data_IF_445193575205
#
_entry.id   IF_445193575205
#
_cell.length_a   1.000
_cell.length_b   1.000
_cell.length_c   1.000
_cell.angle_alpha   90.00
_cell.angle_beta   90.00
_cell.angle_gamma   90.00
#
_symmetry.space_group_name_H-M   'P 1'
#
loop_
_entity.id
_entity.type
_entity.pdbx_description
1 polymer ?
#
# COMPACT_ATOMS: atom_id res chain seq x y z
N UNK A 1 -99.87 -34.50 20.10
CA UNK A 1 -100.90 -34.89 20.72
C UNK A 1 -102.03 -34.08 19.53
N UNK A 2 -102.83 -34.96 19.59
CA UNK A 2 -104.48 -34.92 18.89
C UNK A 2 -105.36 -35.20 19.68
N UNK A 3 -106.36 -33.85 19.30
CA UNK A 3 -107.75 -34.26 20.24
C UNK A 3 -108.86 -34.71 19.30
N UNK A 4 -109.25 -36.01 19.70
CA UNK A 4 -109.95 -36.55 19.03
C UNK A 4 -111.40 -37.19 19.85
N UNK A 5 -112.59 -35.65 20.10
CA UNK A 5 -113.89 -35.72 21.19
C UNK A 5 -112.94 -35.89 22.50
N UNK A 6 -113.07 -36.10 23.43
CA UNK A 6 -113.02 -35.68 24.71
C UNK A 6 -111.67 -36.72 25.19
N UNK A 7 -111.28 -37.14 24.52
CA UNK A 7 -109.39 -37.91 24.84
C UNK A 7 -108.49 -37.35 24.07
N UNK A 8 -107.59 -37.06 24.91
CA UNK A 8 -105.80 -36.97 24.00
C UNK A 8 -105.14 -38.08 23.66
N UNK A 9 -104.98 -37.93 22.14
CA UNK A 9 -103.83 -39.40 21.95
C UNK A 9 -102.74 -39.05 21.81
N UNK A 10 -102.09 -39.47 22.25
CA UNK A 10 -100.57 -39.15 21.90
C UNK A 10 -100.03 -39.68 20.64
N UNK A 11 -100.49 -38.74 19.36
CA UNK A 11 -98.99 -39.00 18.53
C UNK A 11 -97.86 -38.74 18.24
N UNK A 12 -97.47 -39.79 17.99
CA UNK A 12 -95.57 -39.31 18.12
C UNK A 12 -95.31 -39.35 16.43
N UNK A 13 -94.89 -37.99 16.46
CA UNK A 13 -94.16 -37.30 14.91
C UNK A 13 -92.95 -37.69 14.90
N UNK A 14 -92.64 -39.03 14.18
CA UNK A 14 -91.19 -39.61 13.94
C UNK A 14 -90.45 -38.52 13.23
N UNK A 15 -89.56 -37.92 12.81
CA UNK A 15 -89.07 -37.14 12.03
C UNK A 15 -87.97 -38.47 11.60
N UNK A 16 -87.65 -38.87 10.59
CA UNK A 16 -86.66 -40.15 10.47
C UNK A 16 -86.05 -39.44 8.86
N UNK A 17 -84.22 -39.38 9.30
CA UNK A 17 -83.97 -39.47 7.48
C UNK A 17 -84.08 -40.72 7.38
N UNK A 18 -84.48 -40.84 5.80
CA UNK A 18 -84.43 -42.16 4.99
C UNK A 18 -83.61 -41.70 3.69
N UNK A 19 -83.07 -40.90 3.75
CA UNK A 19 -82.02 -40.64 2.37
C UNK A 19 -80.49 -41.09 2.99
N UNK A 20 -79.74 -42.13 1.80
CA UNK A 20 -78.70 -42.32 2.18
C UNK A 20 -77.28 -41.20 1.65
N UNK A 21 -76.64 -40.65 2.55
CA UNK A 21 -75.52 -39.81 2.12
C UNK A 21 -75.04 -39.72 0.68
N UNK A 22 -74.62 -38.54 0.32
CA UNK A 22 -74.08 -38.25 -0.98
C UNK A 22 -73.06 -37.94 -0.93
N UNK A 23 -71.61 -38.31 -1.82
CA UNK A 23 -70.48 -37.75 -1.47
C UNK A 23 -69.98 -37.85 -3.59
N UNK A 24 -68.73 -37.25 -3.40
CA UNK A 24 -68.28 -37.14 -4.46
C UNK A 24 -67.08 -38.28 -4.76
N UNK A 25 -66.45 -39.35 -5.40
CA UNK A 25 -65.20 -39.73 -4.88
C UNK A 25 -64.16 -38.87 -5.70
N UNK A 26 -62.97 -39.17 -4.93
CA UNK A 26 -61.70 -38.83 -5.20
C UNK A 26 -60.58 -39.62 -5.72
N UNK A 27 -59.59 -39.69 -6.52
CA UNK A 27 -58.86 -40.68 -6.62
C UNK A 27 -58.16 -40.12 -5.81
N UNK A 28 -57.37 -41.09 -5.14
CA UNK A 28 -55.77 -40.60 -4.09
C UNK A 28 -54.42 -41.50 -4.31
N UNK A 29 -53.30 -40.78 -4.60
CA UNK A 29 -51.94 -41.14 -4.77
C UNK A 29 -51.45 -41.04 -3.51
N UNK A 30 -51.30 -42.13 -2.98
CA UNK A 30 -50.06 -42.75 -1.84
C UNK A 30 -48.87 -43.26 -1.83
N UNK A 31 -47.65 -42.65 -0.87
CA UNK A 31 -46.78 -42.82 -0.90
C UNK A 31 -46.67 -44.56 0.03
N UNK A 32 -45.55 -45.42 -0.84
CA UNK A 32 -45.64 -46.79 -0.23
C UNK A 32 -45.70 -46.75 1.18
N UNK A 33 -46.32 -47.88 2.30
CA UNK A 33 -46.49 -47.45 3.30
C UNK A 33 -47.40 -46.20 3.95
N UNK A 34 -48.03 -45.09 3.32
CA UNK A 34 -48.42 -44.40 3.86
C UNK A 34 -49.63 -44.55 4.93
N UNK A 35 -49.80 -44.02 5.98
CA UNK A 35 -51.23 -43.90 6.27
C UNK A 35 -52.37 -43.16 6.18
N UNK A 36 -53.31 -43.64 5.48
CA UNK A 36 -54.12 -42.73 4.94
C UNK A 36 -55.65 -42.49 5.35
N UNK A 37 -56.84 -41.76 5.52
CA UNK A 37 -57.57 -41.64 6.32
C UNK A 37 -58.87 -42.12 5.16
N UNK A 38 -59.68 -42.33 5.18
CA UNK A 38 -60.79 -42.56 4.31
C UNK A 38 -61.92 -41.24 4.00
N UNK A 39 -61.43 -40.43 4.73
CA UNK A 39 -61.71 -39.07 4.03
C UNK A 39 -61.23 -38.36 2.86
N UNK A 40 -60.05 -38.75 2.75
CA UNK A 40 -58.93 -38.32 1.76
C UNK A 40 -59.80 -38.73 0.23
N UNK A 41 -60.66 -39.78 0.22
CA UNK A 41 -60.76 -40.35 -0.75
C UNK A 41 -62.34 -39.82 -1.60
N UNK A 42 -62.90 -38.68 -0.54
CA UNK A 42 -64.20 -38.23 -0.58
C UNK A 42 -64.56 -36.50 -0.55
N UNK A 43 -65.13 -35.99 -1.71
CA UNK A 43 -65.56 -34.48 -1.44
C UNK A 43 -67.04 -34.27 -1.56
N UNK A 44 -67.18 -33.25 -1.40
CA UNK A 44 -68.79 -32.43 -1.10
C UNK A 44 -70.23 -33.67 -0.56
N UNK A 45 -69.61 -33.78 0.63
CA UNK A 45 -70.48 -34.69 1.41
C UNK A 45 -71.80 -33.46 1.61
N UNK A 46 -72.83 -34.64 1.36
CA UNK A 46 -74.31 -33.95 1.67
C UNK A 46 -75.33 -35.09 1.83
N UNK A 47 -75.83 -34.34 3.58
CA UNK A 47 -76.80 -35.52 4.27
C UNK A 47 -77.44 -34.30 5.04
N UNK A 48 -78.42 -34.52 5.46
CA UNK A 48 -79.47 -33.95 6.70
C UNK A 48 -78.82 -34.51 8.32
N UNK A 49 -77.89 -34.97 8.20
CA UNK A 49 -77.13 -35.53 9.45
C UNK A 49 -75.90 -35.66 9.38
N UNK A 50 -75.24 -36.20 10.27
CA UNK A 50 -73.98 -36.35 10.26
C UNK A 50 -73.53 -37.62 10.03
N UNK A 51 -72.55 -37.82 9.00
CA UNK A 51 -71.73 -38.82 8.42
C UNK A 51 -70.42 -39.70 8.45
N UNK A 52 -70.75 -40.79 9.20
CA UNK A 52 -69.38 -41.92 9.32
C UNK A 52 -68.86 -42.27 8.40
N UNK A 53 -67.61 -42.56 7.96
CA UNK A 53 -66.62 -42.88 7.08
C UNK A 53 -65.76 -43.71 7.35
N UNK A 54 -65.32 -45.15 6.57
CA UNK A 54 -64.94 -45.84 7.05
C UNK A 54 -64.59 -46.68 5.88
N UNK A 55 -63.52 -47.39 5.51
CA UNK A 55 -62.92 -47.82 4.57
C UNK A 55 -63.96 -49.75 4.51
N UNK A 56 -64.26 -50.09 3.79
CA UNK A 56 -65.14 -51.37 3.52
C UNK A 56 -63.65 -52.60 4.25
N UNK A 57 -62.81 -52.74 3.50
CA UNK A 57 -61.40 -53.01 3.78
C UNK A 57 -60.71 -52.21 3.58
N UNK A 58 -59.98 -52.47 4.72
CA UNK A 58 -58.50 -51.42 4.96
C UNK A 58 -57.48 -51.26 3.88
N UNK A 59 -57.03 -50.57 2.80
CA UNK A 59 -56.06 -50.76 1.49
C UNK A 59 -54.83 -51.28 2.12
N UNK A 60 -54.48 -51.82 1.64
CA UNK A 60 -52.57 -51.99 2.15
C UNK A 60 -51.25 -51.52 1.01
N UNK A 61 -51.52 -50.69 1.92
CA UNK A 61 -50.56 -49.25 0.98
C UNK A 61 -48.40 -50.19 0.96
N UNK A 62 -48.48 -51.21 1.21
CA UNK A 62 -47.22 -51.91 0.83
C UNK A 62 -47.00 -52.45 -0.54
N UNK A 63 -48.14 -52.28 -1.15
CA UNK A 63 -48.16 -52.62 -1.94
C UNK A 63 -48.27 -51.69 -3.45
N UNK A 64 -47.49 -51.82 -4.42
CA UNK A 64 -47.51 -50.64 -5.61
C UNK A 64 -48.33 -50.89 -6.49
N UNK A 65 -48.68 -49.41 -6.81
CA UNK A 65 -49.57 -50.20 -8.10
C UNK A 65 -51.25 -49.03 -8.17
N UNK A 66 -52.46 -49.49 -8.85
CA UNK A 66 -53.25 -49.04 -8.72
C UNK A 66 -54.20 -49.93 -7.96
N UNK A 67 -54.88 -49.85 -6.62
CA UNK A 67 -55.99 -50.63 -6.06
C UNK A 67 -57.46 -49.72 -5.95
N UNK A 68 -58.24 -50.63 -6.17
CA UNK A 68 -59.79 -50.26 -5.65
C UNK A 68 -60.22 -49.90 -4.46
N UNK A 69 -60.60 -49.04 -3.66
CA UNK A 69 -61.35 -48.92 -2.41
C UNK A 69 -62.37 -48.88 -2.37
N UNK A 70 -63.27 -49.16 -1.57
CA UNK A 70 -64.69 -48.88 -1.45
C UNK A 70 -64.79 -48.24 -0.02
N UNK A 71 -65.58 -47.06 0.27
CA UNK A 71 -65.84 -46.39 1.01
C UNK A 71 -67.64 -46.83 1.94
N UNK A 72 -67.41 -46.92 2.86
CA UNK A 72 -69.16 -46.80 3.37
C UNK A 72 -69.09 -45.52 3.64
N UNK A 73 -69.90 -45.10 3.90
CA UNK A 73 -70.31 -43.84 4.34
C UNK A 73 -72.13 -44.04 4.98
N UNK A 74 -72.20 -43.81 6.23
CA UNK A 74 -73.24 -44.06 7.13
C UNK A 74 -73.80 -42.74 7.86
N UNK A 75 -74.91 -42.68 7.45
CA UNK A 75 -75.54 -41.28 8.34
C UNK A 75 -75.77 -41.86 9.95
N UNK A 76 -76.73 -40.74 10.89
CA UNK A 76 -77.16 -41.06 12.00
C UNK A 76 -78.07 -41.50 11.80
N UNK A 77 -79.17 -42.26 10.58
CA UNK A 77 -79.95 -42.51 10.76
C UNK A 77 -79.47 -43.95 10.47
N UNK A 78 -78.49 -44.72 9.89
CA UNK A 78 -78.26 -46.09 9.82
C UNK A 78 -78.22 -46.26 8.15
N UNK A 79 -78.74 -45.08 7.21
CA UNK A 79 -78.61 -45.22 5.65
C UNK A 79 -77.52 -45.24 5.69
N UNK A 80 -76.70 -46.06 4.05
CA UNK A 80 -75.53 -46.38 3.99
C UNK A 80 -75.67 -45.97 2.38
N UNK A 81 -74.24 -45.53 2.01
CA UNK A 81 -73.83 -45.16 0.37
C UNK A 81 -72.59 -45.80 0.86
N UNK A 82 -72.20 -46.99 -0.37
CA UNK A 82 -70.63 -47.10 -1.12
C UNK A 82 -70.37 -46.15 -2.27
N UNK A 83 -69.05 -46.10 -1.98
CA UNK A 83 -68.05 -45.39 -2.83
C UNK A 83 -66.90 -46.20 -3.52
N UNK A 84 -67.26 -46.68 -4.54
CA UNK A 84 -65.42 -46.67 -5.47
C UNK A 84 -65.07 -45.59 -6.12
N UNK A 85 -63.54 -45.81 -5.29
CA UNK A 85 -62.40 -45.30 -6.13
C UNK A 85 -61.39 -45.94 -6.24
N UNK A 86 -60.32 -44.99 -6.92
CA UNK A 86 -58.70 -45.46 -7.18
C UNK A 86 -57.97 -45.01 -6.24
N UNK A 87 -56.85 -45.53 -5.35
CA UNK A 87 -55.53 -45.83 -4.83
C UNK A 87 -54.64 -45.87 -5.83
N UNK A 88 -53.64 -45.07 -5.73
CA UNK A 88 -52.56 -45.75 -6.39
C UNK A 88 -50.92 -45.25 -5.47
N UNK A 89 -50.84 -46.66 -5.61
CA UNK A 89 -49.20 -46.43 -4.44
C UNK A 89 -48.17 -45.96 -5.12
N UNK A 90 -47.22 -45.23 -5.36
CA UNK A 90 -46.31 -45.22 -6.02
C UNK A 90 -45.13 -44.96 -4.56
N UNK A 91 -43.69 -45.25 -5.26
CA UNK A 91 -42.78 -45.78 -4.65
C UNK A 91 -41.52 -44.19 -4.80
N UNK A 92 -41.70 -43.52 -4.08
CA UNK A 92 -40.99 -42.22 -4.03
C UNK A 92 -39.88 -42.83 -2.84
N UNK A 93 -38.33 -42.17 -4.06
CA UNK A 93 -36.86 -42.42 -3.17
C UNK A 93 -37.01 -40.77 -2.29
N UNK A 94 -37.14 -41.00 -0.95
CA UNK A 94 -36.90 -40.16 -0.19
C UNK A 94 -36.10 -38.92 -0.02
N UNK A 95 -35.18 -39.40 -0.78
CA UNK A 95 -34.35 -38.20 -1.39
C UNK A 95 -32.79 -38.59 -1.82
N UNK A 96 -32.51 -37.98 -2.82
CA UNK A 96 -30.90 -38.35 -4.15
C UNK A 96 -30.06 -37.73 -3.61
N UNK A 97 -28.61 -38.10 -3.18
CA UNK A 97 -27.53 -37.84 -3.06
C UNK A 97 -26.67 -36.84 -4.36
N UNK A 98 -26.11 -35.71 -4.47
CA UNK A 98 -25.62 -35.21 -5.30
C UNK A 98 -24.22 -34.64 -5.37
N UNK A 99 -23.21 -34.88 -6.26
CA UNK A 99 -22.04 -34.20 -5.60
C UNK A 99 -22.18 -32.73 -6.37
N UNK A 100 -21.26 -31.64 -4.47
CA UNK A 100 -21.38 -30.40 -5.14
C UNK A 100 -20.55 -30.03 -6.30
N UNK A 101 -21.23 -28.83 -6.77
CA UNK A 101 -19.95 -28.30 -8.40
C UNK A 101 -20.18 -29.39 -9.34
N UNK A 102 -21.23 -30.47 -9.14
CA UNK A 102 -21.72 -31.39 -10.80
C UNK A 102 -23.25 -31.05 -10.36
N UNK A 103 -23.46 -30.40 -11.82
CA UNK A 103 -24.53 -30.14 -12.23
C UNK A 103 -25.33 -31.59 -12.83
N UNK A 104 -26.47 -32.05 -12.53
CA UNK A 104 -26.43 -33.34 -13.43
C UNK A 104 -27.97 -32.66 -14.12
N UNK A 105 -28.53 -33.41 -15.58
CA UNK A 105 -30.10 -32.81 -15.45
C UNK A 105 -30.68 -33.89 -14.53
N UNK A 106 -31.58 -33.37 -13.97
CA UNK A 106 -32.22 -34.25 -12.99
C UNK A 106 -33.46 -34.46 -13.70
N UNK A 107 -34.46 -35.17 -13.73
CA UNK A 107 -35.67 -35.71 -14.16
C UNK A 107 -36.84 -36.46 -12.98
N UNK A 108 -37.63 -36.47 -13.37
CA UNK A 108 -38.67 -37.04 -12.12
C UNK A 108 -38.49 -38.43 -12.03
N UNK A 109 -37.93 -39.04 -13.15
CA UNK A 109 -37.34 -40.34 -12.53
C UNK A 109 -36.36 -40.94 -11.95
N UNK A 110 -35.63 -39.61 -11.17
CA UNK A 110 -34.64 -39.99 -10.61
C UNK A 110 -35.24 -39.92 -9.30
N UNK A 111 -36.68 -39.34 -8.90
CA UNK A 111 -37.32 -39.98 -7.71
C UNK A 111 -38.27 -40.58 -7.67
N UNK A 112 -39.04 -41.22 -8.61
CA UNK A 112 -40.46 -41.68 -9.05
C UNK A 112 -40.14 -43.25 -9.89
N UNK A 113 -39.78 -44.45 -9.57
CA UNK A 113 -39.27 -45.60 -10.41
C UNK A 113 -40.24 -46.12 -11.25
N UNK A 114 -41.74 -45.76 -10.20
CA UNK A 114 -43.03 -46.45 -11.13
C UNK A 114 -43.30 -45.99 -12.74
N UNK A 115 -43.41 -46.87 -13.31
CA UNK A 115 -43.88 -46.29 -14.76
C UNK A 115 -45.48 -45.83 -14.89
N UNK A 116 -46.05 -44.95 -16.38
CA UNK A 116 -47.03 -45.05 -15.85
C UNK A 116 -47.74 -43.74 -15.24
N UNK A 117 -47.04 -43.07 -14.47
CA UNK A 117 -47.57 -42.50 -13.44
C UNK A 117 -47.42 -40.87 -14.21
N UNK A 118 -48.25 -39.94 -13.84
CA UNK A 118 -47.86 -38.48 -14.57
C UNK A 118 -47.20 -37.88 -13.70
N UNK A 119 -45.89 -37.52 -13.83
CA UNK A 119 -45.10 -36.94 -12.83
C UNK A 119 -44.05 -35.48 -13.00
N UNK A 120 -44.31 -34.13 -12.34
CA UNK A 120 -43.92 -33.43 -12.91
C UNK A 120 -42.98 -32.82 -11.32
N UNK A 121 -42.52 -32.11 -12.10
CA UNK A 121 -41.90 -30.92 -10.73
C UNK A 121 -42.80 -29.97 -10.37
N UNK A 122 -43.08 -29.44 -9.34
CA UNK A 122 -43.39 -27.95 -8.58
C UNK A 122 -42.34 -27.26 -7.91
N UNK A 123 -41.76 -27.63 -7.63
CA UNK A 123 -40.30 -26.83 -7.46
C UNK A 123 -39.43 -26.71 -8.64
N UNK A 124 -39.67 -25.26 -8.95
CA UNK A 124 -38.42 -25.32 -9.86
C UNK A 124 -37.06 -25.13 -9.29
N UNK A 125 -36.15 -26.90 -10.18
CA UNK A 125 -35.00 -26.85 -9.50
C UNK A 125 -34.18 -25.82 -9.72
N UNK A 126 -34.11 -25.25 -11.18
CA UNK A 126 -33.31 -24.07 -10.91
C UNK A 126 -32.80 -22.86 -10.06
N UNK A 127 -33.82 -23.17 -9.06
CA UNK A 127 -33.40 -21.93 -7.81
C UNK A 127 -32.52 -22.41 -6.72
N UNK A 128 -32.32 -23.92 -7.13
CA UNK A 128 -31.28 -24.88 -5.96
C UNK A 128 -30.53 -24.63 -6.31
N UNK A 129 -29.15 -24.08 -5.22
CA UNK A 129 -27.86 -24.08 -5.06
C UNK A 129 -26.87 -25.20 -5.32
N UNK A 130 -26.66 -25.87 -6.17
CA UNK A 130 -25.86 -26.93 -6.14
C UNK A 130 -24.41 -27.25 -5.99
N UNK A 131 -23.95 -25.60 -6.11
CA UNK A 131 -22.46 -25.84 -6.26
C UNK A 131 -22.00 -25.60 -4.60
N UNK A 132 -22.73 -25.78 -3.37
CA UNK A 132 -22.34 -26.38 -1.91
C UNK A 132 -23.13 -27.16 -1.36
N UNK A 133 -22.56 -27.85 -0.57
CA UNK A 133 -23.44 -29.12 0.40
C UNK A 133 -24.54 -28.40 0.83
N UNK A 134 -25.99 -28.67 1.05
CA UNK A 134 -26.93 -28.62 1.35
C UNK A 134 -27.83 -29.57 1.15
N UNK A 135 -28.77 -29.11 2.07
CA UNK A 135 -30.43 -30.13 1.87
C UNK A 135 -31.23 -29.18 1.25
N UNK A 136 -31.83 -29.99 0.29
CA UNK A 136 -33.08 -28.97 -0.48
C UNK A 136 -34.37 -30.20 -0.29
N UNK A 137 -35.62 -29.71 -0.17
CA UNK A 137 -36.84 -30.43 -0.23
C UNK A 137 -37.61 -29.79 -1.63
N UNK A 138 -37.87 -30.86 -2.26
CA UNK A 138 -38.31 -30.57 -3.62
C UNK A 138 -39.75 -31.14 -3.29
N UNK A 139 -41.11 -30.67 -4.51
CA UNK A 139 -42.39 -31.03 -4.74
C UNK A 139 -42.20 -31.49 -5.87
N UNK A 140 -43.24 -32.63 -5.79
CA UNK A 140 -43.37 -33.24 -7.30
C UNK A 140 -44.83 -33.60 -7.08
N UNK A 141 -45.42 -33.12 -8.16
CA UNK A 141 -46.97 -33.44 -8.38
C UNK A 141 -47.19 -35.36 -9.19
N UNK A 142 -47.80 -35.41 -8.54
CA UNK A 142 -47.75 -37.03 -8.84
C UNK A 142 -49.47 -37.37 -8.93
N UNK A 143 -49.92 -37.68 -10.25
CA UNK A 143 -51.05 -37.80 -10.80
C UNK A 143 -52.33 -36.53 -10.04
N UNK A 144 -51.83 -35.28 -9.67
CA UNK A 144 -52.69 -33.99 -9.27
C UNK A 144 -52.25 -34.18 -7.61
N UNK A 145 -51.26 -34.73 -6.77
CA UNK A 145 -50.93 -35.00 -5.34
C UNK A 145 -49.81 -34.45 -5.34
N UNK A 146 -49.62 -33.70 -4.72
CA UNK A 146 -48.52 -33.10 -4.19
C UNK A 146 -47.74 -33.78 -3.28
N UNK A 147 -46.47 -34.73 -3.35
CA UNK A 147 -45.41 -35.48 -2.59
C UNK A 147 -44.27 -34.77 -2.46
N UNK A 148 -43.78 -34.55 -1.29
CA UNK A 148 -42.02 -33.82 -0.98
C UNK A 148 -40.91 -35.13 -1.72
N UNK A 149 -39.70 -34.58 -1.67
CA UNK A 149 -38.64 -35.69 -1.74
C UNK A 149 -37.51 -34.61 -1.49
N UNK A 150 -36.66 -35.20 -1.18
CA UNK A 150 -35.05 -34.42 -1.04
C UNK A 150 -33.94 -34.40 -1.61
N UNK A 151 -33.13 -33.38 -2.02
CA UNK A 151 -31.80 -33.46 -2.71
C UNK A 151 -30.95 -33.53 -1.75
N UNK A 152 -29.57 -33.98 -1.64
CA UNK A 152 -28.67 -33.87 -0.73
C UNK A 152 -27.80 -33.40 -1.72
N UNK A 153 -27.16 -32.51 -1.09
CA UNK A 153 -26.01 -32.14 -2.01
C UNK A 153 -24.53 -32.27 -1.27
N UNK A 154 -23.94 -33.23 -1.37
CA UNK A 154 -22.22 -33.45 -0.57
C UNK A 154 -21.31 -33.06 -1.35
N UNK A 155 -20.28 -32.57 -0.77
CA UNK A 155 -18.85 -32.21 -1.10
C UNK A 155 -18.11 -33.45 -0.56
N UNK A 156 -17.69 -35.36 -1.48
CA UNK A 156 -17.39 -35.96 -1.32
C UNK A 156 -16.21 -36.22 -1.59
N UNK A 157 -15.06 -35.05 -2.33
CA UNK A 157 -13.91 -35.14 -3.24
C UNK A 157 -13.00 -34.08 -2.67
N UNK A 158 -11.70 -34.86 -1.71
CA UNK A 158 -10.89 -34.18 -1.58
C UNK A 158 -9.93 -33.57 -2.26
N UNK A 159 -9.55 -32.02 -1.62
CA UNK A 159 -8.80 -31.28 -2.93
C UNK A 159 -7.63 -31.85 -3.26
N UNK A 160 -7.36 -31.26 -3.74
CA UNK A 160 -5.76 -31.44 -4.37
C UNK A 160 -5.07 -29.98 -4.80
N UNK A 161 -3.86 -30.16 -4.58
CA UNK A 161 -2.70 -29.32 -4.57
C UNK A 161 -1.11 -29.66 -5.37
N UNK A 162 -0.31 -28.75 -6.05
CA UNK A 162 0.78 -28.97 -5.64
C UNK A 162 1.66 -28.44 -4.65
N UNK A 163 2.60 -29.28 -4.57
CA UNK A 163 3.30 -29.20 -2.86
C UNK A 163 4.56 -27.77 -3.47
N UNK A 164 5.18 -26.60 -2.76
CA UNK A 164 6.31 -26.03 -2.34
C UNK A 164 6.63 -25.54 -1.16
N UNK A 165 8.00 -26.08 -1.21
CA UNK A 165 8.91 -26.07 -0.02
C UNK A 165 9.39 -24.63 -0.23
N UNK A 166 9.14 -23.92 1.57
CA UNK A 166 9.45 -22.81 1.83
C UNK A 166 10.89 -22.71 2.81
N UNK A 167 11.33 -21.64 2.80
CA UNK A 167 12.26 -21.46 3.40
C UNK A 167 12.44 -19.86 3.96
N UNK A 168 12.92 -20.08 5.44
CA UNK A 168 12.55 -18.38 6.19
C UNK A 168 13.75 -18.24 7.29
N UNK A 169 13.67 -17.50 8.09
CA UNK A 169 14.60 -16.83 8.69
C UNK A 169 14.63 -17.34 10.13
N UNK A 170 15.09 -17.28 11.08
CA UNK A 170 14.76 -17.83 12.37
C UNK A 170 14.18 -17.01 13.33
N UNK A 171 13.15 -17.38 13.73
CA UNK A 171 12.21 -16.87 14.47
C UNK A 171 11.24 -16.11 13.59
N UNK A 172 10.79 -16.00 12.32
CA UNK A 172 10.27 -15.78 11.79
C UNK A 172 8.55 -16.53 11.22
N UNK A 173 7.71 -16.52 11.12
CA UNK A 173 6.58 -17.55 11.24
C UNK A 173 5.73 -17.28 8.86
N UNK A 174 5.90 -18.31 9.07
CA UNK A 174 5.02 -18.48 7.61
C UNK A 174 3.48 -19.52 8.09
N UNK A 175 2.61 -19.06 6.66
CA UNK A 175 1.49 -19.93 6.88
C UNK A 175 1.24 -20.99 6.18
N UNK A 176 0.66 -22.08 6.30
CA UNK A 176 0.23 -23.68 5.95
C UNK A 176 0.20 -23.55 4.04
N UNK A 177 -0.64 -22.14 3.89
CA UNK A 177 -0.78 -21.95 2.81
C UNK A 177 0.31 -21.37 1.48
N UNK A 178 0.96 -20.96 1.76
CA UNK A 178 2.35 -20.50 1.44
C UNK A 178 3.40 -21.99 0.46
N UNK A 179 2.72 -23.13 1.41
CA UNK A 179 3.37 -24.57 0.90
C UNK A 179 2.72 -25.36 -0.02
N UNK A 180 1.57 -24.29 -0.34
CA UNK A 180 0.91 -25.42 -1.75
C UNK A 180 0.05 -24.34 -2.64
N UNK A 181 0.04 -24.98 -3.59
CA UNK A 181 -0.05 -23.93 -5.00
C UNK A 181 -1.03 -24.76 -5.91
N UNK A 182 -1.66 -24.32 -6.75
CA UNK A 182 -2.41 -24.86 -7.98
C UNK A 182 -3.73 -25.47 -6.94
N UNK A 183 -4.23 -25.29 -6.04
CA UNK A 183 -5.17 -25.91 -5.26
C UNK A 183 -6.60 -25.94 -6.02
N UNK A 184 -6.81 -27.54 -6.41
CA UNK A 184 -8.23 -27.02 -7.20
C UNK A 184 -9.13 -28.33 -6.25
N UNK A 185 -10.21 -27.86 -6.16
CA UNK A 185 -11.38 -28.44 -5.35
C UNK A 185 -13.00 -27.90 -6.14
N UNK A 186 -14.22 -28.13 -5.60
CA UNK A 186 -15.41 -27.50 -6.01
C UNK A 186 -15.82 -26.88 -4.72
N UNK A 187 -15.54 -26.64 -3.87
CA UNK A 187 -16.08 -25.89 -2.30
C UNK A 187 -14.63 -25.45 -1.99
N UNK A 188 -14.73 -24.41 -1.17
CA UNK A 188 -13.68 -23.89 -0.27
C UNK A 188 -12.36 -24.43 0.33
N UNK A 189 -11.26 -24.22 0.14
CA UNK A 189 -10.41 -24.95 0.43
C UNK A 189 -9.27 -24.01 1.53
N UNK A 190 -9.14 -24.53 2.79
CA UNK A 190 -8.29 -24.02 3.95
C UNK A 190 -7.33 -25.08 4.07
N UNK A 191 -5.54 -24.16 4.07
CA UNK A 191 -4.30 -24.92 4.25
C UNK A 191 -4.20 -24.82 5.89
N UNK A 192 -3.81 -25.82 6.64
CA UNK A 192 -3.63 -25.81 7.83
C UNK A 192 -1.90 -26.72 7.94
N UNK A 193 -1.53 -26.59 9.21
CA UNK A 193 -0.75 -27.45 9.80
C UNK A 193 -0.88 -28.60 10.56
N UNK A 194 -0.60 -29.91 10.08
CA UNK A 194 -1.13 -31.22 10.82
C UNK A 194 -0.56 -30.69 12.04
N UNK A 195 0.74 -30.17 12.42
CA UNK A 195 1.38 -29.72 13.65
C UNK A 195 2.06 -28.51 13.44
N UNK A 196 2.21 -27.42 14.56
CA UNK A 196 2.86 -26.49 14.13
C UNK A 196 3.86 -26.51 14.22
N UNK A 197 4.99 -26.10 13.17
CA UNK A 197 6.11 -26.03 12.83
C UNK A 197 6.76 -25.45 14.16
N UNK A 198 8.32 -25.90 14.74
CA UNK A 198 8.98 -25.38 15.64
C UNK A 198 9.88 -24.07 14.55
N UNK A 199 9.25 -23.05 14.75
CA UNK A 199 10.32 -21.57 13.83
C UNK A 199 11.54 -21.62 14.32
N UNK A 200 12.17 -21.66 16.08
CA UNK A 200 12.83 -21.76 16.07
C UNK A 200 14.46 -22.64 16.47
N UNK A 201 13.69 -24.23 15.62
CA UNK A 201 15.07 -24.71 15.04
C UNK A 201 15.33 -24.88 13.42
N UNK A 202 16.80 -24.69 13.38
CA UNK A 202 17.60 -24.60 12.43
C UNK A 202 17.77 -25.41 11.43
N UNK A 203 18.08 -25.91 10.18
CA UNK A 203 17.84 -26.85 9.23
C UNK A 203 16.41 -26.63 8.76
N UNK A 204 16.60 -28.07 8.02
CA UNK A 204 15.12 -28.75 7.29
C UNK A 204 14.36 -29.13 8.05
N UNK A 205 13.38 -29.08 8.15
CA UNK A 205 12.24 -29.73 8.69
C UNK A 205 10.89 -30.58 7.79
N UNK A 206 10.58 -31.86 8.09
CA UNK A 206 9.45 -32.03 7.32
C UNK A 206 8.06 -31.18 7.67
N UNK A 207 7.16 -30.93 7.45
CA UNK A 207 6.23 -30.69 7.59
C UNK A 207 4.77 -31.05 6.72
N UNK A 208 3.59 -31.30 7.75
CA UNK A 208 2.65 -32.13 7.15
C UNK A 208 1.26 -31.09 7.10
N UNK A 209 1.07 -30.34 5.63
CA UNK A 209 -0.25 -29.55 5.22
C UNK A 209 -1.35 -30.38 5.25
N UNK A 210 -2.45 -29.95 5.82
CA UNK A 210 -3.89 -30.32 5.45
C UNK A 210 -4.67 -29.19 5.29
N UNK A 211 -4.94 -29.80 3.93
CA UNK A 211 -6.17 -29.08 2.94
C UNK A 211 -7.46 -29.62 3.06
N UNK A 212 -8.32 -29.02 3.70
CA UNK A 212 -9.76 -29.49 4.43
C UNK A 212 -10.94 -28.53 3.71
N UNK A 213 -11.32 -29.32 2.96
CA UNK A 213 -12.79 -28.16 2.18
C UNK A 213 -13.92 -28.32 2.46
N UNK A 214 -14.96 -27.34 2.51
CA UNK A 214 -16.33 -27.27 2.73
C UNK A 214 -17.48 -28.74 3.80
N UNK A 215 -16.59 -29.57 2.70
CA UNK A 215 -16.86 -31.07 3.13
C UNK A 215 -16.68 -31.97 4.27
N UNK A 216 -15.22 -31.23 4.90
CA UNK A 216 -14.34 -32.20 5.30
C UNK A 216 -13.94 -33.29 5.09
N UNK A 217 -13.65 -32.97 3.56
CA UNK A 217 -12.62 -34.16 2.77
C UNK A 217 -11.27 -33.25 3.49
N UNK A 218 -10.47 -33.97 3.59
CA UNK A 218 -8.97 -33.80 3.15
C UNK A 218 -7.94 -34.61 2.42
N UNK A 219 -6.56 -33.71 2.27
CA UNK A 219 -6.24 -34.41 1.93
C UNK A 219 -4.22 -34.01 2.81
N UNK A 220 -3.89 -34.86 3.05
CA UNK A 220 -2.44 -34.03 3.78
C UNK A 220 -1.32 -34.81 2.60
N UNK A 221 -0.56 -33.62 2.33
CA UNK A 221 1.03 -33.26 2.07
C UNK A 221 1.85 -33.06 2.73
N UNK A 222 2.93 -33.89 2.80
CA UNK A 222 4.52 -33.53 3.06
C UNK A 222 5.26 -32.61 2.45
N UNK A 223 5.69 -31.32 2.97
CA UNK A 223 6.64 -30.60 2.50
C UNK A 223 7.96 -30.03 3.46
N UNK A 224 8.87 -29.32 3.17
CA UNK A 224 9.80 -29.06 3.37
C UNK A 224 9.79 -27.35 3.86
N UNK A 225 10.18 -27.33 5.12
CA UNK A 225 10.42 -25.98 5.70
C UNK A 225 11.96 -25.93 6.11
N UNK A 226 12.96 -25.16 5.37
CA UNK A 226 14.22 -24.85 5.75
C UNK A 226 14.18 -23.33 6.61
N UNK A 227 14.79 -24.03 7.94
CA UNK A 227 15.05 -22.55 8.24
C UNK A 227 16.51 -22.26 8.98
N UNK A 228 16.75 -20.73 8.11
CA UNK A 228 18.03 -20.52 8.07
C UNK A 228 18.52 -19.04 9.12
N UNK A 229 19.42 -19.28 9.40
CA UNK A 229 20.25 -18.11 10.16
C UNK A 229 21.12 -17.24 9.20
N UNK A 230 20.38 -15.74 9.48
CA UNK A 230 20.93 -14.59 8.82
C UNK A 230 22.52 -14.42 9.73
N UNK A 231 23.85 -14.86 8.56
CA UNK A 231 25.26 -14.66 9.20
C UNK A 231 26.05 -14.03 8.26
N UNK A 232 25.49 -12.87 7.10
CA UNK A 232 25.87 -11.83 6.14
C UNK A 232 26.17 -10.73 6.55
N UNK A 233 27.01 -10.15 6.42
CA UNK A 233 27.01 -8.65 6.81
C UNK A 233 26.55 -7.61 5.73
N UNK A 234 25.69 -6.37 6.61
CA UNK A 234 25.58 -5.23 5.43
C UNK A 234 26.76 -4.66 4.17
N UNK A 235 26.00 -4.24 3.31
CA UNK A 235 27.66 -4.24 1.65
C UNK A 235 26.98 -2.90 1.87
N UNK A 236 28.44 -2.09 2.54
CA UNK A 236 28.46 -0.78 2.29
C UNK A 236 29.14 -0.45 0.66
N UNK A 237 28.57 0.35 -0.40
CA UNK A 237 28.95 0.63 -1.84
C UNK A 237 29.27 2.30 -1.71
N UNK A 238 29.81 2.24 -2.84
CA UNK A 238 29.84 3.85 -3.50
C UNK A 238 31.14 5.23 -2.01
N UNK A 239 31.73 4.18 -1.19
CA UNK A 239 32.75 5.21 -0.48
C UNK A 239 33.99 5.07 -1.10
N UNK A 240 34.52 6.21 -1.02
CA UNK A 240 35.50 6.93 -2.08
C UNK A 240 36.38 7.72 -1.26
N UNK A 241 38.02 7.53 -1.75
CA UNK A 241 38.32 8.71 -1.35
C UNK A 241 37.99 10.43 -1.90
N UNK A 242 37.84 11.17 -1.68
CA UNK A 242 37.57 12.45 -1.68
C UNK A 242 39.20 13.61 -1.68
N UNK A 243 38.97 14.18 -2.56
CA UNK A 243 40.48 15.68 -2.47
C UNK A 243 39.17 16.80 -2.20
N UNK A 244 39.52 17.58 -1.43
CA UNK A 244 38.49 19.21 -1.00
C UNK A 244 39.76 20.57 -0.81
N UNK A 245 39.34 21.14 -1.39
CA UNK A 245 40.47 22.59 -1.05
C UNK A 245 39.74 23.35 0.10
N UNK A 246 40.26 24.27 0.89
CA UNK A 246 40.12 24.74 1.66
C UNK A 246 38.91 25.84 1.47
N UNK A 247 37.81 25.87 2.31
CA UNK A 247 36.43 26.09 1.80
C UNK A 247 35.52 26.03 1.34
N UNK A 248 36.01 24.86 0.62
CA UNK A 248 34.78 23.70 0.01
C UNK A 248 34.01 22.88 1.09
N UNK A 249 32.46 23.18 0.90
CA UNK A 249 31.76 21.81 1.79
C UNK A 249 31.88 20.54 0.93
N UNK A 250 31.64 19.35 1.83
CA UNK A 250 31.91 17.88 1.83
C UNK A 250 30.31 17.44 2.04
N UNK A 251 29.98 16.58 1.36
CA UNK A 251 28.91 15.89 1.82
C UNK A 251 29.43 14.33 1.71
N UNK A 252 29.22 13.97 3.38
CA UNK A 252 29.49 12.87 3.35
C UNK A 252 28.65 11.51 3.26
N UNK A 253 27.63 11.54 2.98
CA UNK A 253 26.42 10.72 2.62
C UNK A 253 26.45 10.30 0.99
N UNK A 254 26.74 11.21 0.39
CA UNK A 254 26.11 11.39 -1.08
C UNK A 254 26.77 10.29 -2.12
N UNK A 255 26.32 9.23 -2.82
CA UNK A 255 26.46 8.29 -3.54
C UNK A 255 26.44 7.37 -3.04
N UNK A 256 26.08 6.88 -1.31
CA UNK A 256 26.54 6.42 -0.72
C UNK A 256 25.54 5.20 -0.25
N UNK A 257 25.12 3.65 -0.49
CA UNK A 257 24.21 2.81 -0.56
C UNK A 257 24.48 1.71 0.42
N UNK A 258 23.78 1.07 1.03
CA UNK A 258 23.87 0.00 2.22
C UNK A 258 22.99 -0.96 1.32
N UNK A 259 23.01 -2.55 1.36
CA UNK A 259 22.27 -3.27 0.81
C UNK A 259 22.58 -4.50 1.82
N UNK A 260 21.36 -5.37 1.94
CA UNK A 260 21.44 -6.83 2.87
C UNK A 260 20.65 -7.51 2.07
N UNK A 261 21.08 -8.86 2.88
CA UNK A 261 19.95 -10.01 2.36
C UNK A 261 19.17 -10.26 2.83
N UNK A 262 18.74 -10.17 4.17
CA UNK A 262 17.68 -10.04 4.98
C UNK A 262 17.00 -8.84 5.01
N UNK A 263 17.55 -7.90 5.71
CA UNK A 263 17.39 -6.69 6.01
C UNK A 263 16.79 -5.31 4.65
N UNK A 264 15.62 -4.98 4.18
CA UNK A 264 15.56 -4.59 3.35
C UNK A 264 16.10 -2.69 3.59
N UNK A 265 16.21 -2.77 4.70
CA UNK A 265 16.75 -1.09 5.18
C UNK A 265 17.75 -1.14 6.22
N UNK A 266 18.77 -0.95 6.18
CA UNK A 266 20.21 -1.09 7.17
C UNK A 266 20.42 0.38 6.94
N UNK A 267 20.65 0.61 8.44
CA UNK A 267 21.15 1.98 8.78
C UNK A 267 22.34 2.32 8.64
N UNK A 268 23.10 3.48 8.09
CA UNK A 268 24.05 4.01 7.74
C UNK A 268 24.56 4.92 8.48
N UNK A 269 25.67 4.54 9.68
CA UNK A 269 26.09 5.51 10.58
C UNK A 269 27.67 5.84 10.03
N UNK A 270 27.92 7.08 10.35
CA UNK A 270 28.90 8.07 9.61
C UNK A 270 29.71 9.17 10.93
N UNK A 271 30.92 8.24 11.25
CA UNK A 271 32.03 8.88 11.67
C UNK A 271 33.15 9.85 11.12
N UNK A 272 32.62 11.24 10.78
CA UNK A 272 33.83 12.43 10.46
C UNK A 272 34.42 13.39 11.31
N UNK A 273 34.17 12.68 12.46
CA UNK A 273 34.43 13.77 13.77
C UNK A 273 36.15 14.20 13.95
N UNK A 274 36.89 12.73 13.16
CA UNK A 274 38.22 13.60 13.07
C UNK A 274 38.45 14.75 11.79
N UNK A 275 37.55 15.24 10.98
CA UNK A 275 37.89 15.94 9.54
C UNK A 275 37.59 17.06 9.81
N UNK A 276 38.88 17.95 9.28
CA UNK A 276 38.94 19.26 9.76
C UNK A 276 39.21 19.99 8.35
N UNK A 277 38.04 20.22 7.74
CA UNK A 277 38.06 21.24 6.22
C UNK A 277 38.66 22.33 6.70
N UNK A 278 39.15 23.00 7.26
CA UNK A 278 40.09 24.08 7.44
C UNK A 278 41.45 24.24 7.32
N UNK A 279 42.07 23.21 7.69
CA UNK A 279 43.50 23.33 7.66
C UNK A 279 44.05 21.29 6.71
N UNK A 280 45.47 21.79 6.12
CA UNK A 280 45.58 20.98 5.53
C UNK A 280 45.82 19.53 6.24
N UNK A 281 45.35 18.39 5.15
CA UNK A 281 45.88 17.00 5.72
C UNK A 281 44.76 16.27 5.33
N UNK A 282 45.07 14.92 5.58
CA UNK A 282 44.27 13.67 5.16
C UNK A 282 43.27 13.40 6.19
N UNK A 283 42.03 12.83 6.28
CA UNK A 283 41.12 12.38 7.58
C UNK A 283 40.64 11.92 7.19
N UNK A 284 40.40 10.87 8.18
CA UNK A 284 39.90 9.26 7.75
C UNK A 284 37.78 9.58 8.24
N UNK A 285 37.80 9.08 7.25
CA UNK A 285 35.76 9.02 7.73
C UNK A 285 35.49 7.66 7.90
N UNK A 286 34.76 7.27 8.58
CA UNK A 286 34.34 5.83 8.72
C UNK A 286 33.14 5.82 8.40
N UNK A 287 32.81 4.62 7.88
CA UNK A 287 31.53 4.13 7.08
C UNK A 287 31.03 2.70 8.08
N UNK A 288 29.93 2.88 8.70
CA UNK A 288 29.48 1.47 9.68
C UNK A 288 27.98 1.43 9.54
N UNK A 289 27.83 -0.11 8.90
CA UNK A 289 26.52 -0.70 9.00
C UNK A 289 26.42 -1.74 9.79
N UNK A 290 25.13 -2.06 10.85
CA UNK A 290 25.00 -3.14 11.22
C UNK A 290 23.24 -3.71 11.27
N UNK A 291 23.19 -5.11 10.81
CA UNK A 291 21.68 -5.38 10.66
C UNK A 291 21.14 -5.84 11.56
N UNK A 292 19.63 -6.21 11.14
CA UNK A 292 19.01 -6.55 12.57
C UNK A 292 19.68 -8.33 12.87
N UNK A 293 20.54 -8.77 12.18
CA UNK A 293 20.70 -10.21 12.89
C UNK A 293 22.28 -9.72 13.65
N UNK A 294 22.49 -8.56 13.69
CA UNK A 294 23.99 -8.17 14.58
C UNK A 294 25.25 -7.88 13.74
N UNK A 295 25.06 -8.79 12.07
CA UNK A 295 26.46 -8.34 11.32
C UNK A 295 26.62 -7.43 11.07
N UNK A 296 27.79 -6.73 10.95
CA UNK A 296 28.84 -5.20 11.20
C UNK A 296 30.06 -4.82 9.64
N UNK A 297 29.23 -4.31 8.87
CA UNK A 297 29.94 -4.12 8.24
C UNK A 297 30.77 -2.87 8.25
N UNK A 298 32.20 -2.06 8.06
CA UNK A 298 32.95 -1.31 7.96
C UNK A 298 33.69 -0.77 6.47
N UNK A 299 33.66 0.42 5.96
CA UNK A 299 34.17 1.19 5.17
C UNK A 299 35.24 2.44 5.44
N UNK A 300 36.25 2.47 5.34
CA UNK A 300 36.77 4.13 4.98
C UNK A 300 37.09 4.68 4.10
N UNK A 301 37.35 6.18 4.46
CA UNK A 301 37.42 7.00 3.42
C UNK A 301 38.40 7.93 3.63
N UNK A 302 39.27 8.29 2.90
CA UNK A 302 40.38 9.44 3.19
C UNK A 302 39.79 10.62 2.66
N UNK A 303 39.84 11.85 3.08
CA UNK A 303 39.26 13.06 2.75
C UNK A 303 40.60 13.85 2.98
N UNK A 304 41.52 14.50 1.49
CA UNK A 304 42.34 15.27 1.44
C UNK A 304 42.06 16.64 1.68
N UNK A 305 42.66 17.44 2.54
CA UNK A 305 41.88 18.93 2.44
C UNK A 305 43.46 19.56 1.72
N UNK A 306 43.43 20.29 0.59
CA UNK A 306 44.67 21.03 0.63
C UNK A 306 44.02 22.51 -0.13
N UNK A 307 45.30 23.41 0.46
CA UNK A 307 45.29 25.14 0.42
C UNK A 307 44.97 24.97 -1.43
N UNK A 308 44.11 26.31 -1.44
CA UNK A 308 43.81 26.92 -2.62
C UNK A 308 44.77 27.53 -3.15
N UNK A 309 45.57 27.24 -4.08
CA UNK A 309 46.62 27.94 -5.08
C UNK A 309 46.30 28.31 -6.20
N UNK A 310 45.45 29.49 -5.72
CA UNK A 310 45.15 30.84 -7.31
C UNK A 310 46.62 31.04 -8.14
N UNK A 311 46.83 30.69 -9.35
CA UNK A 311 47.56 31.27 -9.80
C UNK A 311 47.38 32.18 -10.75
N UNK A 312 48.44 33.58 -10.79
CA UNK A 312 47.99 34.77 -11.56
C UNK A 312 46.88 34.48 -12.75
N UNK A 313 47.28 33.14 -13.48
CA UNK A 313 46.93 33.08 -15.07
C UNK A 313 45.08 32.50 -15.36
N UNK A 314 44.81 31.81 -13.58
CA UNK A 314 43.81 32.03 -13.33
C UNK A 314 42.67 32.90 -12.83
N UNK A 315 43.74 34.08 -12.23
CA UNK A 315 42.74 34.82 -11.46
C UNK A 315 42.60 36.20 -13.00
N UNK A 316 43.63 36.12 -14.28
CA UNK A 316 43.53 36.92 -15.10
C UNK A 316 42.86 36.97 -16.30
N UNK A 317 42.22 35.51 -16.34
CA UNK A 317 40.85 34.56 -17.12
C UNK A 317 39.87 35.24 -16.26
N UNK A 318 39.48 35.22 -14.97
CA UNK A 318 38.29 35.57 -14.30
C UNK A 318 38.09 36.97 -14.78
N UNK A 319 39.04 37.64 -14.24
CA UNK A 319 39.40 39.32 -14.68
C UNK A 319 39.12 39.61 -15.82
N UNK A 320 39.24 39.11 -17.03
CA UNK A 320 39.12 39.24 -18.44
C UNK A 320 37.86 39.13 -18.87
N UNK A 321 36.91 37.76 -18.15
CA UNK A 321 35.79 37.97 -18.56
C UNK A 321 34.94 38.49 -18.27
N UNK A 322 34.98 39.11 -16.69
CA UNK A 322 34.54 40.55 -16.30
C UNK A 322 34.61 41.95 -17.09
N UNK A 323 36.08 41.78 -17.33
CA UNK A 323 36.60 43.18 -18.10
C UNK A 323 36.27 43.10 -19.19
N UNK A 324 36.21 42.24 -20.17
CA UNK A 324 35.74 42.18 -21.83
C UNK A 324 34.36 43.11 -21.55
N UNK A 325 33.55 42.69 -19.97
CA UNK A 325 31.76 43.04 -20.50
C UNK A 325 31.38 44.21 -19.86
N UNK A 326 32.92 45.11 -19.30
CA UNK A 326 32.28 46.16 -18.75
C UNK A 326 32.91 47.62 -19.41
N UNK A 327 34.40 47.40 -20.21
CA UNK A 327 35.36 47.97 -20.22
C UNK A 327 35.89 48.06 -22.11
N UNK A 328 35.58 48.91 -22.85
CA UNK A 328 36.70 49.01 -23.98
C UNK A 328 37.67 49.77 -24.26
N UNK A 329 38.51 49.51 -25.16
CA UNK A 329 39.64 50.24 -25.51
C UNK A 329 39.62 51.76 -25.60
N UNK A 330 38.27 51.88 -26.16
CA UNK A 330 37.85 53.86 -26.03
C UNK A 330 37.76 54.57 -24.88
N UNK A 331 38.34 53.73 -23.56
CA UNK A 331 37.40 54.39 -22.53
C UNK A 331 38.62 55.05 -22.07
N UNK A 332 38.27 55.80 -20.77
CA UNK A 332 39.75 56.39 -20.10
C UNK A 332 40.08 55.58 -18.94
N UNK A 333 41.31 55.81 -18.38
CA UNK A 333 41.43 55.26 -17.23
C UNK A 333 40.51 54.95 -16.10
N UNK A 334 40.25 56.07 -15.92
CA UNK A 334 39.20 57.15 -15.11
C UNK A 334 37.53 56.19 -15.45
N UNK A 335 37.30 56.06 -16.23
CA UNK A 335 36.05 55.35 -16.70
C UNK A 335 35.95 53.94 -16.34
N UNK A 336 37.00 53.40 -16.59
CA UNK A 336 37.68 52.21 -16.58
C UNK A 336 37.54 51.52 -15.23
N UNK A 337 38.12 52.45 -14.57
CA UNK A 337 38.20 52.04 -13.11
C UNK A 337 36.64 52.79 -12.33
N UNK A 338 36.01 53.23 -13.12
CA UNK A 338 34.42 53.94 -12.83
C UNK A 338 33.68 52.03 -12.34
N UNK A 339 33.64 52.06 -13.81
CA UNK A 339 33.04 50.43 -14.37
C UNK A 339 33.32 49.70 -13.86
N UNK A 340 34.77 49.38 -13.21
CA UNK A 340 35.03 48.19 -11.59
C UNK A 340 34.90 48.64 -10.69
N UNK A 341 34.83 49.97 -9.97
CA UNK A 341 33.98 49.95 -9.10
C UNK A 341 32.40 49.94 -8.90
N UNK A 342 31.54 50.15 -9.96
CA UNK A 342 30.51 49.80 -9.99
C UNK A 342 30.17 47.98 -10.27
N UNK A 343 31.11 47.46 -10.70
CA UNK A 343 30.39 46.16 -10.66
C UNK A 343 31.04 45.02 -9.83
N UNK A 344 32.07 45.84 -9.06
CA UNK A 344 32.78 45.01 -7.62
C UNK A 344 31.33 45.69 -6.79
N UNK A 345 30.84 46.95 -6.78
CA UNK A 345 30.08 47.16 -5.37
C UNK A 345 28.32 46.24 -5.95
N UNK A 346 28.21 45.81 -6.94
CA UNK A 346 26.71 45.22 -7.79
C UNK A 346 27.41 44.06 -7.70
N UNK A 347 28.04 43.00 -7.72
CA UNK A 347 28.56 41.89 -8.08
C UNK A 347 29.26 41.04 -6.39
N UNK A 348 29.75 41.72 -5.80
CA UNK A 348 30.07 41.34 -4.28
C UNK A 348 29.00 41.92 -3.21
N UNK A 349 28.68 40.78 -2.39
CA UNK A 349 27.36 41.01 -1.29
C UNK A 349 28.48 41.10 -0.04
N UNK A 350 28.42 41.87 0.81
CA UNK A 350 29.20 42.11 2.21
C UNK A 350 28.44 40.54 3.35
N UNK A 351 29.22 39.93 3.55
CA UNK A 351 28.77 38.95 4.72
C UNK A 351 29.84 39.34 6.10
N UNK A 352 31.05 40.03 6.20
CA UNK A 352 31.40 39.94 7.03
C UNK A 352 32.51 39.04 7.52
N UNK A 353 32.92 37.89 6.25
CA UNK A 353 33.90 37.16 6.53
C UNK A 353 34.86 36.83 5.33
N UNK A 354 36.27 37.08 5.33
CA UNK A 354 36.74 36.51 4.74
C UNK A 354 38.13 35.82 5.10
N UNK A 355 39.11 35.52 4.21
CA UNK A 355 40.40 35.08 4.07
C UNK A 355 41.11 35.92 3.83
N UNK A 356 42.28 36.61 4.94
CA UNK A 356 43.21 37.37 4.60
C UNK A 356 44.32 37.30 4.29
N UNK A 357 44.77 35.86 4.65
CA UNK A 357 46.19 35.24 4.49
C UNK A 357 46.71 35.22 2.69
N UNK A 358 45.57 35.36 1.86
CA UNK A 358 46.04 35.27 0.45
C UNK A 358 45.40 36.10 -0.51
N UNK A 359 45.67 37.17 -0.81
CA UNK A 359 44.61 38.34 -1.93
C UNK A 359 44.08 37.87 -3.03
N UNK A 360 45.35 36.99 -3.72
CA UNK A 360 44.86 36.07 -4.68
C UNK A 360 43.87 35.27 -4.78
N UNK A 361 43.45 34.31 -3.62
CA UNK A 361 42.61 33.49 -3.46
C UNK A 361 41.55 33.35 -2.75
N UNK A 362 41.40 35.03 -2.26
CA UNK A 362 40.30 35.57 -1.72
C UNK A 362 39.80 36.46 -3.01
N UNK A 363 40.31 37.00 -3.87
CA UNK A 363 39.99 37.60 -5.30
C UNK A 363 39.26 36.31 -5.84
N UNK A 364 40.01 34.96 -6.24
CA UNK A 364 39.17 34.26 -7.01
C UNK A 364 37.70 34.14 -6.30
N UNK A 365 37.79 33.71 -4.55
CA UNK A 365 36.52 33.59 -3.94
C UNK A 365 35.71 34.30 -4.00
N UNK A 366 35.85 35.50 -4.31
CA UNK A 366 35.01 36.97 -4.35
C UNK A 366 34.25 36.99 -6.25
N UNK A 367 34.82 36.49 -6.77
CA UNK A 367 34.65 35.93 -8.12
C UNK A 367 33.50 35.10 -8.36
N UNK A 368 33.76 33.97 -7.18
CA UNK A 368 33.10 32.43 -7.74
C UNK A 368 31.64 32.68 -6.98
N UNK A 369 32.31 33.13 -5.29
CA UNK A 369 30.82 33.12 -4.67
C UNK A 369 30.16 34.30 -4.35
N UNK A 370 30.38 35.37 -5.25
CA UNK A 370 29.99 36.88 -5.19
C UNK A 370 29.59 37.39 -3.47
N UNK A 371 30.30 37.16 -2.57
CA UNK A 371 30.23 37.23 -1.28
C UNK A 371 31.35 37.36 0.00
N UNK A 372 31.76 38.12 0.61
CA UNK A 372 32.61 38.68 1.26
C UNK A 372 32.92 39.64 2.41
N UNK A 373 33.97 40.00 2.75
CA UNK A 373 33.90 41.99 3.34
C UNK A 373 34.74 42.25 2.68
N UNK A 374 35.02 43.80 3.04
CA UNK A 374 36.25 44.78 2.61
C UNK A 374 37.40 44.43 2.01
N UNK A 375 37.52 43.33 2.67
CA UNK A 375 39.24 42.73 2.03
C UNK A 375 38.76 41.81 0.67
N UNK A 376 37.88 40.98 0.10
CA UNK A 376 36.99 40.75 -0.62
C UNK A 376 36.49 41.53 -1.24
N UNK A 377 35.75 43.05 -1.53
CA UNK A 377 35.85 43.79 -2.15
C UNK A 377 37.68 44.16 -2.96
N UNK A 378 38.27 44.56 -2.05
CA UNK A 378 39.36 45.50 -2.23
C UNK A 378 40.38 43.95 -3.20
N UNK A 379 40.38 42.52 -3.09
CA UNK A 379 40.93 41.71 -3.82
C UNK A 379 40.32 41.68 -5.18
N UNK A 380 38.63 41.90 -5.44
CA UNK A 380 38.61 41.42 -6.59
C UNK A 380 39.17 43.04 -7.38
N UNK A 381 38.65 43.90 -6.78
CA UNK A 381 39.22 45.23 -7.58
C UNK A 381 40.38 45.24 -7.96
N UNK A 382 40.99 44.67 -6.96
CA UNK A 382 42.73 44.82 -6.99
C UNK A 382 42.87 44.00 -8.48
N UNK A 383 42.60 42.94 -8.27
CA UNK A 383 42.44 42.23 -9.94
C UNK A 383 42.17 42.50 -10.88
N UNK A 384 41.31 43.12 -10.84
CA UNK A 384 40.21 43.72 -11.86
C UNK A 384 41.36 44.81 -12.84
N UNK A 385 41.79 45.91 -11.58
CA UNK A 385 42.63 47.11 -11.60
C UNK A 385 43.70 46.50 -12.34
N UNK A 386 44.47 45.72 -11.79
CA UNK A 386 45.86 45.27 -12.43
C UNK A 386 45.67 44.73 -13.35
N UNK A 387 44.36 43.85 -14.09
CA UNK A 387 44.42 43.71 -15.32
C UNK A 387 43.91 44.30 -16.51
N UNK A 388 43.53 45.36 -16.29
CA UNK A 388 42.99 46.55 -17.32
C UNK A 388 44.36 47.73 -16.69
N UNK A 389 45.43 47.37 -16.14
CA UNK A 389 46.61 47.87 -16.29
C UNK A 389 46.14 49.32 -15.52
N UNK A 390 45.01 49.20 -14.54
CA UNK A 390 45.35 50.94 -14.07
C UNK A 390 46.21 50.93 -12.34
N UNK A 391 46.73 51.58 -12.61
CA UNK A 391 48.59 52.01 -11.53
C UNK A 391 47.28 51.83 -10.14
N UNK A 392 47.58 50.70 -9.64
CA UNK A 392 46.96 50.84 -7.74
C UNK A 392 48.08 50.75 -6.65
N UNK A 393 47.94 50.97 -5.44
CA UNK A 393 48.42 51.02 -4.50
C UNK A 393 47.77 50.51 -3.22
N UNK A 394 47.78 49.22 -2.62
CA UNK A 394 47.53 49.05 -1.60
C UNK A 394 46.95 49.67 -0.39
N UNK A 395 46.41 49.66 0.45
CA UNK A 395 46.09 50.23 1.42
C UNK A 395 45.18 49.85 2.32
N UNK A 396 46.23 49.56 4.10
CA UNK A 396 45.32 49.33 4.96
C UNK A 396 45.17 49.94 5.95
N UNK A 397 44.12 49.99 6.77
CA UNK A 397 43.87 51.14 7.67
C UNK A 397 44.84 51.31 8.94
N UNK A 398 45.24 52.20 9.60
CA UNK A 398 46.46 52.45 10.43
C UNK A 398 45.72 53.38 11.81
N UNK A 399 45.41 52.12 12.79
CA UNK A 399 44.41 52.08 13.38
C UNK A 399 42.91 52.24 13.74
N UNK A 400 42.72 52.18 14.73
CA UNK A 400 40.71 51.74 14.46
C UNK A 400 40.59 50.22 15.55
N UNK A 401 39.21 49.90 15.01
CA UNK A 401 38.68 48.44 15.93
C UNK A 401 38.69 47.45 14.97
N UNK A 402 38.85 47.40 13.37
CA UNK A 402 38.73 46.69 12.84
C UNK A 402 39.40 46.91 11.85
N UNK A 403 40.24 45.56 10.81
CA UNK A 403 41.12 45.92 9.48
C UNK A 403 39.99 46.59 8.76
N UNK A 404 40.38 47.52 8.09
CA UNK A 404 40.12 48.12 6.54
C UNK A 404 40.75 47.70 5.02
N UNK A 405 40.56 47.80 4.16
CA UNK A 405 41.15 47.25 3.08
C UNK A 405 40.53 48.41 1.78
N UNK A 406 41.43 49.05 1.03
CA UNK A 406 40.98 49.67 -0.47
C UNK A 406 42.46 49.82 -0.74
N UNK A 407 42.28 50.98 -1.88
CA UNK A 407 43.28 51.26 -2.62
C UNK A 407 43.80 53.25 -3.37
N UNK A 408 44.63 53.02 -3.37
CA UNK A 408 44.92 53.98 -4.21
C UNK A 408 44.52 54.10 -5.76
N UNK A 409 44.32 54.60 -6.96
CA UNK A 409 44.76 54.31 -8.22
C UNK A 409 44.65 55.53 -8.90
N UNK A 410 45.59 55.47 -9.77
CA UNK A 410 46.13 56.53 -10.68
C UNK A 410 45.60 56.38 -12.02
N UNK A 411 44.95 57.28 -12.52
CA UNK A 411 44.46 57.51 -14.38
C UNK A 411 44.66 58.51 -15.08
N UNK A 412 45.79 58.90 -14.59
CA UNK A 412 46.67 60.07 -15.97
C UNK A 412 46.80 61.58 -14.83
N UNK A 413 45.56 61.55 -14.14
CA UNK A 413 45.81 63.11 -13.14
C UNK A 413 46.10 63.20 -11.54
N UNK A 414 46.95 62.15 -11.48
CA UNK A 414 47.39 61.82 -9.86
C UNK A 414 46.54 60.85 -9.33
N UNK A 415 46.74 60.49 -7.84
CA UNK A 415 46.98 59.71 -6.95
C UNK A 415 45.11 59.70 -6.41
N UNK A 416 44.59 58.74 -6.89
CA UNK A 416 42.97 59.36 -5.74
C UNK A 416 42.48 57.92 -5.55
N UNK A 417 42.17 57.85 -4.17
CA UNK A 417 40.87 56.77 -3.40
C UNK A 417 39.86 55.97 -3.84
N UNK A 418 40.08 54.73 -4.22
CA UNK A 418 39.28 53.66 -4.66
C UNK A 418 38.62 53.24 -3.80
N UNK A 419 38.05 52.89 -3.15
CA UNK A 419 36.88 51.57 -2.33
C UNK A 419 35.30 51.27 -2.21
N UNK A 420 35.73 50.32 -3.22
CA UNK A 420 34.23 49.91 -3.78
C UNK A 420 33.07 49.39 -2.68
N UNK A 421 33.96 48.94 -1.21
CA UNK A 421 33.29 48.48 -0.22
C UNK A 421 32.06 49.13 0.52
N UNK A 422 31.10 48.67 0.27
CA UNK A 422 29.50 49.72 1.06
C UNK A 422 29.82 49.91 2.09
N UNK A 423 29.13 51.33 2.48
CA UNK A 423 29.50 52.13 3.60
C UNK A 423 27.85 51.79 4.30
N UNK A 424 27.55 52.50 5.59
CA UNK A 424 26.11 52.75 5.84
C UNK A 424 25.90 53.79 5.86
N UNK A 425 27.06 55.09 5.28
CA UNK A 425 26.46 56.44 4.62
C UNK A 425 25.55 56.16 2.94
N UNK A 426 26.27 54.82 2.62
CA UNK A 426 25.86 54.99 1.29
C UNK A 426 26.55 56.06 0.28
N UNK A 427 27.40 56.98 0.87
CA UNK A 427 28.33 57.89 0.39
C UNK A 427 29.44 57.19 -0.82
N UNK A 428 29.36 57.79 -2.07
CA UNK A 428 29.98 57.07 -3.26
C UNK A 428 32.00 57.24 -2.65
N UNK A 429 32.77 56.72 -2.69
CA UNK A 429 34.28 56.38 -1.81
C UNK A 429 34.82 56.02 -3.78
N UNK A 430 34.62 56.66 -4.69
CA UNK A 430 35.16 56.40 -5.90
C UNK A 430 36.15 57.83 -6.43
N UNK A 431 37.41 57.80 -6.68
CA UNK A 431 38.33 58.97 -6.86
C UNK A 431 38.12 60.28 -6.52
N UNK A 432 38.28 59.70 -4.96
CA UNK A 432 38.54 61.03 -4.02
C UNK A 432 39.57 61.78 -3.67
N UNK A 433 39.61 62.93 -3.70
CA UNK A 433 41.20 63.24 -2.79
C UNK A 433 40.99 63.27 -1.41
N UNK A 434 42.36 63.50 -1.36
CA UNK A 434 42.93 63.29 -0.14
C UNK A 434 41.67 63.91 0.88
N UNK A 435 41.72 65.26 0.84
CA UNK A 435 41.04 66.07 1.28
C UNK A 435 39.64 65.72 1.61
N UNK A 436 38.50 65.02 0.49
CA UNK A 436 37.52 64.21 0.78
C UNK A 436 37.69 62.49 1.40
N UNK A 437 38.88 62.25 1.82
CA UNK A 437 38.57 61.41 2.56
C UNK A 437 39.34 61.33 3.94
N UNK A 438 39.73 62.27 4.12
CA UNK A 438 39.23 62.78 5.19
C UNK A 438 38.18 63.39 5.80
N UNK A 439 37.43 64.29 5.36
CA UNK A 439 36.29 64.17 5.75
C UNK A 439 35.29 63.22 6.20
N UNK A 440 35.26 61.87 5.26
CA UNK A 440 35.13 60.86 5.26
C UNK A 440 35.33 60.15 6.22
N UNK A 441 36.37 60.15 6.64
CA UNK A 441 37.00 59.68 8.04
C UNK A 441 36.53 60.34 9.37
N UNK A 442 36.68 61.81 9.56
CA UNK A 442 36.22 62.40 10.50
C UNK A 442 34.51 62.18 10.26
N UNK A 443 33.20 61.77 9.62
CA UNK A 443 32.11 61.02 9.61
C UNK A 443 31.84 60.07 9.98
N UNK A 444 32.80 58.81 9.45
CA UNK A 444 32.45 57.64 9.70
C UNK A 444 33.65 56.91 11.23
N UNK A 445 34.61 57.79 11.71
CA UNK A 445 35.02 57.64 12.55
C UNK A 445 36.22 56.46 12.67
N UNK A 446 36.85 56.28 13.76
CA UNK A 446 37.17 54.77 13.61
C UNK A 446 38.55 54.78 12.93
N UNK A 447 39.01 56.06 12.58
CA UNK A 447 40.22 56.18 11.89
C UNK A 447 40.03 55.60 10.38
N UNK A 448 38.77 55.74 9.79
CA UNK A 448 38.08 54.65 8.70
C UNK A 448 39.44 54.72 7.25
N UNK A 449 39.90 55.99 7.06
CA UNK A 449 40.94 55.86 6.37
C UNK A 449 42.11 56.54 6.52
N UNK A 450 42.67 56.49 7.71
CA UNK A 450 44.12 56.64 8.23
C UNK A 450 44.56 55.33 7.39
N UNK A 451 45.54 55.56 7.34
CA UNK A 451 46.76 54.57 6.60
C UNK A 451 48.39 55.35 6.72
N UNK A 452 49.29 54.63 6.67
CA UNK A 452 50.77 54.59 7.07
C UNK A 452 51.54 55.53 5.73
N UNK A 453 50.96 56.79 5.89
CA UNK A 453 52.04 57.61 4.67
C UNK A 453 53.10 57.40 4.29
N UNK A 454 54.14 56.55 5.25
CA UNK A 454 55.27 56.56 4.67
C UNK A 454 55.85 55.15 4.29
N UNK A 455 54.38 54.05 3.99
CA UNK A 455 54.48 52.96 3.20
C UNK A 455 54.00 53.36 1.53
N UNK A 456 54.06 54.56 1.02
CA UNK A 456 53.53 54.53 -0.40
C UNK A 456 54.75 56.16 -0.61
N UNK A 457 55.28 56.04 -1.95
CA UNK A 457 56.01 56.57 -2.34
C UNK A 457 55.64 57.98 -3.24
N UNK A 458 53.89 58.24 -2.97
CA UNK A 458 53.30 59.01 -3.65
C UNK A 458 52.44 60.07 -2.85
N UNK A 459 52.29 61.03 -3.49
CA UNK A 459 50.83 62.15 -3.07
C UNK A 459 49.50 62.00 -3.47
N UNK A 460 49.08 61.60 -2.57
CA UNK A 460 47.68 61.96 -3.35
C UNK A 460 46.71 63.46 -3.70
N UNK A 461 46.28 63.37 -4.27
CA UNK A 461 45.91 64.30 -4.63
C UNK A 461 45.08 65.65 -3.94
N UNK A 462 45.06 66.76 -3.29
CA UNK A 462 44.01 67.06 -2.07
C UNK A 462 43.10 67.63 -2.67
#
# INVERSE_FOLDING_TARGET
SIKIEDRIYTSLLKVIDTTPPMAESVNYTAMKNEIIAPEAFISNIVDSSNVSIKFKEIPDTSIIGDQEVVLILEDASNNVTEITTKLTIVDILNSITLEAGFIPHLTTKDFVKDEGQDVSFVTDLSTIDMSKPASHIIQLNINGTIKNAGIQILDTIPPTATVVNQEVWIGDTIEADAFVTDIVDKTLVHASFLETPDFARLGEHQVKIILEDEGHNITELDAVLTISKDEEAPRISGVKDRTIFIGETLSYRNGISVTDNKDDEVELQIDSSSVNLKKEGIYKVIYTAEDSSGNKAEKVANITVEALLVSSETLNKLSDGVLDNIINDNMTLKEKAKKIYTWTKANVGYTGNSDKSDWMAEAYRGFKNGVGDCFTYFAVSKALLDRAQIPNIDLTRLGGTTRHYWSLINCGEGWYHFDSCPNKDKKDSFYLTESEVERLTELRGKNYYVYDKTLIDVTPVE
#
